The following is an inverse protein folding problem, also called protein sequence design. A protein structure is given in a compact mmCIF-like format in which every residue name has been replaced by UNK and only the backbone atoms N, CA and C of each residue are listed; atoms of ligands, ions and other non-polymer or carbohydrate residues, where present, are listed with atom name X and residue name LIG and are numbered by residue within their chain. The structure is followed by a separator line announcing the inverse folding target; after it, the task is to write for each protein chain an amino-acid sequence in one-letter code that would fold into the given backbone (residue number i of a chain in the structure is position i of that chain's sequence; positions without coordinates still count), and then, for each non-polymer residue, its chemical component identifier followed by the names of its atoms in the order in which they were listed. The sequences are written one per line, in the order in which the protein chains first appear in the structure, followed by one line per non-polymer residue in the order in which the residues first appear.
data_IF_159052470354
#
_entry.id   IF_159052470354
#
_cell.length_a   1.000
_cell.length_b   1.000
_cell.length_c   1.000
_cell.angle_alpha   90.00
_cell.angle_beta   90.00
_cell.angle_gamma   90.00
#
_symmetry.space_group_name_H-M   'P 1'
#
loop_
_entity.id
_entity.type
_entity.pdbx_description
1 polymer ?
#
# COMPACT_ATOMS: atom_id res chain seq x y z
N UNK A 1 10.77 19.49 -3.49
CA UNK A 1 10.68 18.82 -4.92
C UNK A 1 12.32 18.28 -4.91
N UNK A 2 12.91 17.50 -4.11
CA UNK A 2 14.75 17.01 -3.88
C UNK A 2 14.72 15.56 -4.12
N UNK A 3 13.89 14.93 -3.64
CA UNK A 3 13.36 13.41 -3.58
C UNK A 3 13.45 12.71 -5.61
N UNK A 4 12.85 13.29 -6.39
CA UNK A 4 12.54 13.24 -7.91
C UNK A 4 13.86 12.97 -8.64
N UNK A 5 15.29 12.96 -8.56
CA UNK A 5 16.87 13.44 -9.07
C UNK A 5 17.55 12.29 -8.70
N UNK A 6 16.94 11.21 -7.41
CA UNK A 6 18.02 10.79 -6.73
C UNK A 6 17.86 9.07 -7.27
N UNK A 7 18.94 8.23 -7.78
CA UNK A 7 18.94 6.86 -8.39
C UNK A 7 18.73 6.48 -6.78
N UNK A 8 17.69 5.98 -6.22
CA UNK A 8 17.49 5.02 -4.88
C UNK A 8 17.88 3.57 -5.63
N UNK A 9 18.87 2.78 -4.73
CA UNK A 9 19.15 1.54 -4.89
C UNK A 9 18.89 0.70 -3.68
N UNK A 10 18.42 -1.09 -3.67
CA UNK A 10 18.37 -1.37 -2.73
C UNK A 10 19.71 -2.20 -2.21
N UNK A 11 19.64 -1.79 -0.42
CA UNK A 11 20.56 -2.11 0.28
C UNK A 11 19.94 -3.40 0.56
N UNK A 12 20.43 -4.57 0.22
CA UNK A 12 19.79 -6.30 0.52
C UNK A 12 20.15 -6.28 2.30
N UNK A 13 21.59 -6.27 2.55
CA UNK A 13 21.94 -6.49 3.89
C UNK A 13 20.99 -5.74 5.17
N UNK A 14 21.20 -4.13 4.54
CA UNK A 14 20.32 -3.51 5.42
C UNK A 14 18.47 -3.45 5.02
N UNK A 15 18.26 -3.97 4.34
CA UNK A 15 16.89 -4.00 3.82
C UNK A 15 16.11 -2.61 3.69
N UNK A 16 17.15 -1.56 3.14
CA UNK A 16 16.80 -0.40 3.12
C UNK A 16 16.70 0.57 2.00
N UNK A 17 16.27 1.22 1.16
CA UNK A 17 16.47 2.26 0.31
C UNK A 17 18.02 2.98 0.19
N UNK A 18 19.12 3.25 -0.34
CA UNK A 18 19.96 4.14 -0.27
C UNK A 18 20.21 5.10 -1.59
N UNK A 19 20.79 6.39 -1.11
CA UNK A 19 20.84 6.81 -2.14
C UNK A 19 22.38 6.13 -3.15
N UNK A 20 22.17 6.49 -4.23
CA UNK A 20 23.44 6.17 -5.21
C UNK A 20 24.59 6.45 -5.53
N UNK A 21 24.49 7.88 -4.98
CA UNK A 21 25.47 8.75 -5.63
C UNK A 21 26.54 8.58 -3.88
N UNK A 22 25.75 9.25 -2.62
CA UNK A 22 26.26 9.37 -1.36
C UNK A 22 26.48 8.17 -0.31
N UNK A 23 25.46 7.10 -0.63
CA UNK A 23 25.26 6.30 0.09
C UNK A 23 24.29 5.78 1.23
N UNK A 24 23.93 7.42 1.46
CA UNK A 24 22.83 8.07 2.32
C UNK A 24 21.55 7.03 2.29
N UNK A 25 21.03 6.12 3.62
CA UNK A 25 19.94 5.51 3.75
C UNK A 25 18.66 6.16 4.04
N UNK A 26 18.01 5.88 2.97
CA UNK A 26 16.30 6.58 3.28
C UNK A 26 15.86 5.52 4.57
N UNK A 27 15.70 6.88 5.27
CA UNK A 27 15.08 6.92 6.74
C UNK A 27 13.36 5.83 6.11
N UNK A 28 12.65 4.79 7.55
CA UNK A 28 11.31 4.45 7.31
C UNK A 28 10.49 5.68 6.91
N UNK A 29 10.99 6.55 7.99
CA UNK A 29 9.68 8.06 7.42
C UNK A 29 9.77 8.27 6.29
N UNK A 30 10.80 8.48 5.33
CA UNK A 30 11.29 9.26 3.77
C UNK A 30 10.73 7.72 2.93
N UNK A 31 10.85 6.43 3.48
CA UNK A 31 9.94 5.61 2.69
C UNK A 31 8.72 5.94 2.50
N UNK A 32 8.11 5.99 3.82
CA UNK A 32 6.66 6.36 4.19
C UNK A 32 6.11 7.26 3.71
N UNK A 33 6.64 8.49 3.84
CA UNK A 33 6.48 9.88 3.44
C UNK A 33 6.67 9.59 1.20
N UNK A 34 7.39 8.78 0.78
CA UNK A 34 7.31 8.55 -0.80
C UNK A 34 6.25 7.56 -0.87
N UNK A 35 6.16 6.81 -0.37
CA UNK A 35 4.52 5.69 -0.91
C UNK A 35 3.61 6.65 -0.75
N UNK A 36 3.41 7.60 0.58
CA UNK A 36 2.18 8.28 0.22
C UNK A 36 2.10 9.46 -0.63
N UNK A 37 3.21 9.84 -1.20
CA UNK A 37 3.04 10.57 -2.43
C UNK A 37 2.70 9.76 -3.64
N UNK A 38 3.48 8.58 -3.71
CA UNK A 38 3.02 8.42 -5.03
C UNK A 38 1.25 7.83 -5.11
N UNK A 39 0.41 7.30 -3.68
CA UNK A 39 -0.69 6.61 -3.75
C UNK A 39 -1.37 8.37 -4.18
N UNK A 40 -1.24 9.70 -3.63
CA UNK A 40 -1.65 10.53 -3.98
C UNK A 40 -1.36 11.25 -4.91
N UNK A 41 -0.69 10.38 -6.16
CA UNK A 41 -0.10 11.05 -7.43
C UNK A 41 -1.54 9.56 -7.94
N UNK A 42 -1.60 8.68 -7.54
CA UNK A 42 -2.42 7.55 -8.79
C UNK A 42 -3.95 8.04 -8.10
N UNK A 43 -4.30 8.92 -7.02
CA UNK A 43 -5.46 9.42 -6.57
C UNK A 43 -6.08 10.31 -7.30
N UNK A 44 -4.63 11.64 -8.15
CA UNK A 44 -5.66 12.27 -8.79
C UNK A 44 -5.73 11.43 -9.77
N UNK A 45 -5.17 10.61 -10.49
CA UNK A 45 -5.44 9.78 -12.27
C UNK A 45 -6.29 9.23 -11.98
N UNK A 46 -7.54 8.70 -10.75
CA UNK A 46 -8.31 8.12 -10.83
C UNK A 46 -9.54 9.19 -10.81
N UNK A 47 -9.39 10.37 -10.37
CA UNK A 47 -10.00 11.40 -10.20
C UNK A 47 -10.21 11.69 -11.23
N UNK A 48 -9.58 11.74 -12.73
CA UNK A 48 -10.05 12.22 -14.00
C UNK A 48 -10.88 11.10 -14.68
N UNK A 49 -10.34 9.82 -14.57
CA UNK A 49 -11.37 8.76 -15.00
C UNK A 49 -12.81 8.92 -14.21
N UNK A 50 -13.25 9.30 -12.96
CA UNK A 50 -14.44 9.53 -12.20
C UNK A 50 -14.84 10.70 -12.97
N UNK A 51 -13.75 11.91 -13.15
CA UNK A 51 -14.79 13.14 -14.17
C UNK A 51 -14.55 12.99 -15.91
N UNK A 52 -14.19 11.86 -16.05
CA UNK A 52 -14.40 11.71 -17.83
C UNK A 52 -15.64 10.88 -18.14
N UNK A 53 -15.89 10.02 -16.73
CA UNK A 53 -17.22 8.84 -16.47
C UNK A 53 -18.27 9.60 -16.51
N UNK A 54 -18.22 10.79 -15.39
CA UNK A 54 -19.31 11.80 -15.59
C UNK A 54 -19.54 12.76 -16.12
N UNK A 55 -18.86 13.29 -16.87
CA UNK A 55 -18.87 13.90 -18.12
C UNK A 55 -19.46 12.85 -19.53
N UNK A 56 -19.42 11.89 -19.43
CA UNK A 56 -19.76 10.76 -20.72
C UNK A 56 -18.47 10.98 -21.77
N UNK A 57 -17.17 11.42 -21.58
CA UNK A 57 -16.36 11.55 -22.04
C UNK A 57 -16.30 9.57 -22.62
N UNK A 58 -15.68 8.66 -21.54
CA UNK A 58 -15.60 7.40 -21.95
C UNK A 58 -16.89 6.62 -21.52
N UNK A 59 -16.69 5.23 -21.66
CA UNK A 59 -17.52 4.46 -21.09
C UNK A 59 -17.75 3.84 -19.75
N UNK A 60 -18.51 3.30 -19.36
CA UNK A 60 -18.25 2.88 -17.58
C UNK A 60 -17.66 1.25 -18.02
N UNK A 61 -17.16 0.78 -19.23
CA UNK A 61 -16.78 -0.55 -19.18
C UNK A 61 -15.27 0.06 -19.42
N UNK A 62 -14.97 1.31 -20.07
CA UNK A 62 -13.28 2.29 -20.25
C UNK A 62 -12.91 2.79 -19.25
N UNK A 63 -14.36 3.05 -18.07
CA UNK A 63 -13.55 3.30 -17.04
C UNK A 63 -13.25 2.57 -16.03
N UNK A 64 -13.93 1.72 -15.67
CA UNK A 64 -13.68 -0.05 -15.51
C UNK A 64 -12.20 -0.96 -15.60
N UNK A 65 -12.06 -1.24 -17.01
CA UNK A 65 -10.52 -1.09 -17.29
C UNK A 65 -9.30 -0.10 -17.20
N UNK A 66 -9.42 1.13 -17.20
CA UNK A 66 -8.68 2.07 -16.72
C UNK A 66 -8.58 1.93 -15.05
N UNK A 67 -9.60 1.69 -14.20
CA UNK A 67 -9.42 1.97 -13.19
C UNK A 67 -8.83 0.48 -12.19
N UNK A 68 -8.91 -0.73 -13.17
CA UNK A 68 -8.53 -1.85 -12.95
C UNK A 68 -6.96 -2.10 -13.26
N UNK A 69 -6.70 -1.29 -14.13
CA UNK A 69 -4.61 -0.98 -14.47
C UNK A 69 -4.53 -0.40 -13.48
N UNK A 70 -5.48 0.82 -12.99
CA UNK A 70 -4.81 1.74 -11.95
C UNK A 70 -4.51 1.12 -10.00
N UNK A 71 -5.20 0.18 -10.41
CA UNK A 71 -5.47 -0.84 -8.92
C UNK A 71 -4.24 -1.90 -9.18
N UNK A 72 -4.00 -2.53 -9.79
CA UNK A 72 -2.36 -2.90 -10.31
C UNK A 72 -1.54 -2.24 -10.32
N UNK A 73 -0.96 -1.32 -11.17
CA UNK A 73 0.19 -0.81 -11.15
C UNK A 73 0.52 -0.07 -9.84
N UNK A 74 -1.12 0.16 -9.09
CA UNK A 74 -0.51 0.53 -7.50
C UNK A 74 0.15 -0.45 -6.32
N UNK A 75 -1.02 -1.59 -6.86
CA UNK A 75 -0.64 -2.58 -5.94
C UNK A 75 0.88 -3.06 -5.95
N UNK A 76 1.09 -3.46 -7.12
CA UNK A 76 2.60 -3.74 -7.95
C UNK A 76 3.74 -2.99 -7.20
N UNK A 77 3.53 -1.45 -7.70
CA UNK A 77 4.70 -0.99 -6.97
C UNK A 77 4.86 -0.53 -5.71
N UNK A 78 3.71 -0.57 -4.67
CA UNK A 78 3.57 -0.77 -3.47
C UNK A 78 4.08 -2.21 -2.83
N UNK A 79 3.89 -3.42 -3.30
CA UNK A 79 4.91 -4.47 -3.01
C UNK A 79 6.10 -4.52 -3.43
N UNK A 80 6.51 -3.69 -4.75
CA UNK A 80 7.90 -3.81 -4.90
C UNK A 80 8.64 -2.74 -4.31
N UNK A 81 7.85 -1.82 -3.65
CA UNK A 81 8.85 -1.01 -2.61
C UNK A 81 8.38 -1.08 -1.38
N UNK A 82 8.06 -2.15 -0.98
CA UNK A 82 8.27 -3.39 0.25
C UNK A 82 9.35 -3.96 0.45
N UNK A 83 8.98 -4.55 -0.70
CA UNK A 83 10.13 -5.72 -0.69
C UNK A 83 11.85 -5.45 -1.27
N UNK A 84 11.90 -4.49 -1.81
CA UNK A 84 13.12 -3.66 -1.80
C UNK A 84 13.22 -3.45 -3.76
N UNK A 85 12.04 -3.40 -4.24
CA UNK A 85 12.37 -3.23 -6.11
C UNK A 85 11.75 -3.80 -6.52
N UNK A 86 11.45 -3.99 -7.79
CA UNK A 86 10.81 -4.68 -8.37
C UNK A 86 12.16 -5.84 -9.18
N UNK A 87 13.00 -5.71 -8.89
CA UNK A 87 14.52 -7.01 -9.12
C UNK A 87 14.64 -7.37 -7.99
N UNK A 88 14.03 -7.36 -6.70
CA UNK A 88 13.68 -8.43 -5.49
C UNK A 88 12.50 -9.09 -5.58
N UNK A 89 11.63 -8.88 -6.44
CA UNK A 89 10.81 -9.55 -6.61
C UNK A 89 10.74 -10.90 -7.41
N UNK A 90 10.49 -12.31 -6.96
CA UNK A 90 10.26 -13.56 -7.36
C UNK A 90 9.34 -13.83 -7.55
N UNK A 91 8.76 -14.56 -8.76
CA UNK A 91 7.71 -15.59 -9.67
C UNK A 91 6.44 -15.70 -8.22
N UNK A 92 7.11 -16.02 -6.87
CA UNK A 92 6.21 -16.05 -5.89
C UNK A 92 5.64 -14.63 -5.31
N UNK A 93 6.27 -13.79 -5.33
CA UNK A 93 6.00 -12.72 -4.93
C UNK A 93 5.00 -12.04 -6.07
N UNK A 94 5.19 -12.01 -7.28
CA UNK A 94 3.92 -11.78 -8.66
C UNK A 94 2.45 -12.64 -8.54
N UNK A 95 2.87 -13.76 -7.85
CA UNK A 95 1.84 -14.53 -7.66
C UNK A 95 1.18 -14.11 -6.54
N UNK A 96 1.43 -13.09 -5.31
CA UNK A 96 0.84 -13.08 -4.05
C UNK A 96 0.49 -12.03 -4.24
N UNK A 97 0.86 -10.91 -5.13
CA UNK A 97 0.34 -9.79 -5.73
C UNK A 97 -0.77 -9.59 -6.54
N UNK A 98 -0.54 -10.43 -7.63
CA UNK A 98 -1.74 -10.99 -8.30
C UNK A 98 -2.90 -11.78 -7.87
N UNK A 99 -2.35 -12.22 -6.34
CA UNK A 99 -4.01 -12.75 -6.14
C UNK A 99 -4.61 -11.71 -5.27
N UNK A 100 -3.97 -10.52 -4.67
CA UNK A 100 -4.18 -9.59 -3.99
C UNK A 100 -4.83 -8.45 -4.98
N UNK A 101 -4.69 -8.07 -5.94
CA UNK A 101 -5.02 -7.62 -6.95
C UNK A 101 -6.43 -8.19 -7.50
N UNK A 102 -6.31 -9.24 -7.68
CA UNK A 102 -7.54 -10.05 -7.95
C UNK A 102 -8.79 -10.13 -6.90
N UNK A 103 -9.17 -9.61 -6.01
CA UNK A 103 -9.88 -9.49 -4.79
C UNK A 103 -10.38 -8.01 -5.07
N UNK A 104 -9.36 -6.93 -5.46
CA UNK A 104 -9.50 -5.61 -5.42
C UNK A 104 -10.17 -5.67 -6.79
N UNK A 105 -9.90 -6.07 -8.02
CA UNK A 105 -11.14 -6.50 -9.05
C UNK A 105 -12.54 -6.75 -9.14
N UNK A 106 -12.34 -7.95 -8.11
CA UNK A 106 -13.85 -8.55 -7.75
C UNK A 106 -14.95 -7.11 -6.86
N UNK A 107 -13.99 -6.65 -6.07
CA UNK A 107 -14.50 -5.31 -5.43
C UNK A 107 -15.25 -3.82 -6.11
N UNK A 108 -13.86 -4.02 -7.02
CA UNK A 108 -14.11 -2.81 -8.18
C UNK A 108 -15.71 -3.48 -9.27
N UNK A 109 -15.35 -4.08 -9.86
CA UNK A 109 -16.45 -4.83 -10.90
C UNK A 109 -17.67 -4.50 -9.41
N UNK A 110 -18.08 -5.03 -8.54
CA UNK A 110 -19.16 -4.74 -7.68
C UNK A 110 -19.63 -3.44 -7.53
N UNK A 111 -18.41 -2.72 -7.66
CA UNK A 111 -18.77 -0.53 -7.11
C UNK A 111 -18.97 -0.07 -8.55
N UNK A 112 -18.33 -0.95 -9.96
CA UNK A 112 -19.06 -0.22 -11.00
C UNK A 112 -20.53 -0.97 -11.20
N UNK A 113 -20.83 -2.15 -10.96
CA UNK A 113 -22.35 -2.25 -11.03
C UNK A 113 -23.43 -1.11 -10.42
N UNK A 114 -22.53 -0.57 -9.16
CA UNK A 114 -23.43 0.21 -8.88
C UNK A 114 -23.48 1.48 -8.89
N UNK A 115 -22.43 1.99 -9.83
CA UNK A 115 -22.19 3.30 -10.53
C UNK A 115 -23.26 2.97 -11.45
N UNK A 116 -23.41 2.05 -12.05
CA UNK A 116 -24.76 1.91 -13.43
C UNK A 116 -25.69 1.84 -12.96
N UNK A 117 -26.55 1.45 -11.84
CA UNK A 117 -27.41 1.88 -11.16
C UNK A 117 -27.89 2.68 -10.49
N UNK A 118 -26.90 4.01 -10.61
CA UNK A 118 -26.97 5.11 -10.06
C UNK A 118 -26.78 5.39 -8.74
N UNK A 119 -26.19 4.54 -8.42
CA UNK A 119 -26.11 4.49 -6.84
C UNK A 119 -25.12 5.59 -6.31
N UNK A 120 -24.26 6.33 -7.00
CA UNK A 120 -22.99 7.24 -6.70
C UNK A 120 -23.19 8.36 -7.18
N UNK A 121 -23.10 9.68 -6.40
CA UNK A 121 -22.52 10.74 -7.11
C UNK A 121 -20.96 10.53 -7.78
N UNK A 122 -20.80 11.55 -8.42
CA UNK A 122 -19.55 11.59 -9.24
C UNK A 122 -18.33 11.94 -7.98
N UNK A 123 -19.13 12.69 -7.22
CA UNK A 123 -18.23 12.92 -5.81
C UNK A 123 -17.95 11.70 -5.00
N UNK A 124 -18.88 10.89 -4.49
CA UNK A 124 -18.85 9.50 -4.06
C UNK A 124 -17.67 8.69 -4.81
N UNK A 125 -17.77 8.54 -6.11
CA UNK A 125 -17.30 7.33 -7.27
C UNK A 125 -15.69 7.76 -7.21
N UNK A 126 -14.89 9.63 -6.73
CA UNK A 126 -14.04 9.51 -6.52
C UNK A 126 -13.38 8.88 -5.36
N UNK A 127 -14.29 9.50 -4.63
CA UNK A 127 -13.72 9.06 -2.94
C UNK A 127 -13.74 7.62 -2.80
N UNK A 128 -14.58 6.55 -3.38
CA UNK A 128 -14.74 5.16 -3.89
C UNK A 128 -13.25 4.65 -4.21
N UNK A 129 -13.08 5.14 -5.58
CA UNK A 129 -11.60 4.98 -6.25
C UNK A 129 -10.51 5.33 -5.20
N UNK A 130 -10.80 6.31 -4.98
CA UNK A 130 -9.23 6.66 -3.83
C UNK A 130 -8.98 5.59 -2.99
N UNK A 131 -10.04 4.83 -2.13
CA UNK A 131 -10.07 4.40 -1.25
C UNK A 131 -9.08 2.59 -1.83
N UNK A 132 -9.92 2.41 -2.77
CA UNK A 132 -8.87 1.21 -3.64
C UNK A 132 -7.42 1.37 -3.63
N UNK A 133 -6.90 2.72 -3.81
CA UNK A 133 -5.59 2.95 -3.83
C UNK A 133 -5.25 2.94 -2.36
N UNK A 134 -5.74 3.67 -1.42
CA UNK A 134 -5.06 3.86 -0.65
C UNK A 134 -4.62 2.14 0.03
N UNK A 135 -5.30 1.29 0.01
CA UNK A 135 -5.39 0.18 0.12
C UNK A 135 -4.50 -0.87 -0.32
N UNK A 136 -3.82 -0.44 -1.33
CA UNK A 136 -2.47 -0.50 -1.78
C UNK A 136 -1.74 -0.59 -1.19
N UNK A 137 -1.98 0.18 0.21
CA UNK A 137 -0.22 0.40 1.13
C UNK A 137 -0.40 -1.15 1.92
N UNK A 138 -1.45 -1.48 2.03
CA UNK A 138 -1.38 -3.21 2.67
C UNK A 138 -0.22 -3.94 1.80
N UNK A 139 0.03 -3.77 0.66
CA UNK A 139 1.04 -4.71 -0.46
C UNK A 139 2.01 -4.56 0.41
N UNK A 140 2.53 -2.65 0.35
CA UNK A 140 3.59 -2.66 0.75
C UNK A 140 3.89 -3.32 2.75
N UNK A 141 3.01 -2.97 3.43
CA UNK A 141 3.52 -3.32 4.59
C UNK A 141 4.22 -4.70 4.91
N UNK A 142 2.75 -5.57 4.16
CA UNK A 142 3.14 -7.05 3.72
C UNK A 142 4.02 -7.31 2.90
N UNK A 143 5.31 -6.86 2.08
CA UNK A 143 6.11 -6.83 1.19
C UNK A 143 7.47 -7.03 2.32
N UNK A 144 7.21 -5.49 2.76
CA UNK A 144 8.10 -5.26 4.15
C UNK A 144 8.63 -5.89 5.05
N UNK A 145 7.38 -6.56 5.51
CA UNK A 145 7.58 -7.55 6.62
C UNK A 145 8.46 -9.10 6.03
N UNK A 146 7.91 -9.35 4.51
CA UNK A 146 8.71 -10.78 3.91
C UNK A 146 10.05 -10.35 4.10
N UNK A 147 10.51 -8.87 3.48
CA UNK A 147 11.62 -9.12 2.91
C UNK A 147 12.57 -9.13 4.35
N UNK A 148 11.86 -9.36 5.49
CA UNK A 148 12.72 -9.95 6.81
C UNK A 148 12.46 -11.36 6.80
N UNK A 149 11.72 -11.81 6.42
CA UNK A 149 11.70 -13.23 5.98
C UNK A 149 10.62 -13.64 7.16
N UNK A 150 9.86 -12.87 7.36
CA UNK A 150 8.04 -13.28 8.29
C UNK A 150 6.91 -12.67 7.83
N UNK A 151 5.71 -13.20 8.30
CA UNK A 151 4.65 -12.48 8.07
C UNK A 151 3.98 -12.06 9.37
N UNK A 152 3.17 -10.99 9.04
CA UNK A 152 2.54 -10.25 10.52
C UNK A 152 1.24 -10.76 10.66
N UNK A 153 0.99 -10.83 12.14
CA UNK A 153 -0.91 -10.88 11.94
C UNK A 153 -1.29 -10.49 11.09
N UNK A 154 -1.45 -9.31 10.99
CA UNK A 154 -2.51 -7.98 10.49
C UNK A 154 -1.78 -6.93 9.95
N UNK A 155 -2.21 -6.25 8.50
CA UNK A 155 -1.68 -5.37 7.94
C UNK A 155 -2.56 -4.02 8.16
N UNK A 156 -1.92 -2.87 8.17
CA UNK A 156 -2.66 -1.62 8.32
C UNK A 156 -3.50 -1.31 6.80
N UNK A 157 -4.50 -1.07 6.39
CA UNK A 157 -5.07 -0.94 5.47
C UNK A 157 -5.86 -2.44 5.09
N UNK A 158 -5.48 -3.37 5.31
CA UNK A 158 -6.05 -4.60 5.14
C UNK A 158 -7.25 -4.80 5.06
N UNK A 159 -8.09 -3.81 5.03
CA UNK A 159 -9.72 -4.12 5.61
C UNK A 159 -10.19 -4.82 7.10
N UNK A 160 -9.53 -4.98 7.38
CA UNK A 160 -9.81 -5.63 8.71
C UNK A 160 -10.46 -4.63 10.24
N UNK A 161 -9.46 -3.60 10.03
CA UNK A 161 -9.80 -3.03 10.82
C UNK A 161 -10.91 -1.98 10.17
N UNK A 162 -11.50 -1.20 11.43
CA UNK A 162 -13.18 -0.14 11.66
C UNK A 162 -12.69 0.50 10.15
N UNK A 163 -11.26 1.42 10.61
CA UNK A 163 -11.15 2.40 9.65
C UNK A 163 -11.03 1.88 7.72
N UNK A 164 -11.10 0.57 7.96
CA UNK A 164 -10.83 -0.05 6.59
C UNK A 164 -9.19 0.79 6.26
N UNK A 165 -9.15 0.86 4.76
CA UNK A 165 -8.05 1.33 4.14
C UNK A 165 -7.83 2.47 4.18
N UNK A 166 -8.43 3.23 5.36
CA UNK A 166 -8.13 5.04 5.49
C UNK A 166 -7.15 5.05 6.94
N UNK A 167 -6.19 4.65 7.31
CA UNK A 167 -5.68 4.70 8.62
C UNK A 167 -4.16 4.58 8.12
N UNK A 168 -3.45 5.67 8.43
CA UNK A 168 -1.59 5.83 8.24
C UNK A 168 -0.91 4.77 9.13
N UNK A 169 -2.03 3.64 9.53
CA UNK A 169 -0.83 3.03 10.51
C UNK A 169 0.48 2.44 9.68
N UNK A 170 1.29 2.01 10.63
CA UNK A 170 2.52 1.24 9.50
C UNK A 170 3.00 0.77 10.81
N UNK A 171 3.85 -0.83 10.28
CA UNK A 171 4.59 -1.24 10.96
C UNK A 171 6.04 -0.46 11.32
N UNK A 172 6.30 -0.95 12.52
CA UNK A 172 7.99 -0.57 12.72
C UNK A 172 8.61 -1.85 13.18
N UNK A 173 9.76 -2.42 12.20
CA UNK A 173 10.34 -3.35 12.23
C UNK A 173 12.00 -3.26 12.72
N UNK A 174 12.17 -3.44 13.96
CA UNK A 174 13.65 -3.87 14.55
C UNK A 174 14.39 -5.06 14.53
N UNK A 175 15.62 -4.77 14.12
CA UNK A 175 17.09 -6.43 14.15
C UNK A 175 17.21 -5.95 15.33
N UNK A 176 17.18 -7.20 16.30
CA UNK A 176 18.44 -7.16 17.19
C UNK A 176 19.80 -8.31 16.98
N UNK A 177 20.13 -9.08 18.09
CA UNK A 177 21.08 -10.19 17.59
C UNK A 177 20.17 -11.29 17.22
N UNK A 178 18.93 -11.57 18.32
CA UNK A 178 18.64 -13.30 18.02
C UNK A 178 17.43 -13.17 17.48
N UNK A 179 16.57 -11.80 17.61
CA UNK A 179 14.98 -11.58 16.99
C UNK A 179 14.70 -10.11 16.92
N UNK A 180 14.16 -10.43 15.91
CA UNK A 180 12.46 -9.39 15.14
C UNK A 180 11.76 -8.51 16.28
N UNK A 181 11.44 -7.43 16.05
CA UNK A 181 10.89 -6.62 16.95
C UNK A 181 9.84 -5.47 16.45
N UNK A 182 8.56 -6.06 15.98
CA UNK A 182 7.99 -5.73 15.16
C UNK A 182 6.57 -4.79 15.83
N UNK A 183 6.75 -3.70 15.76
CA UNK A 183 5.79 -2.52 17.14
C UNK A 183 4.91 -1.86 15.68
N UNK A 184 3.58 -2.27 16.09
CA UNK A 184 2.41 -1.83 15.08
C UNK A 184 2.55 0.43 15.42
N UNK A 185 2.49 0.80 15.05
CA UNK A 185 2.60 2.36 15.38
C UNK A 185 1.53 2.92 14.80
N UNK A 186 0.66 3.49 15.33
CA UNK A 186 -0.90 4.59 15.02
C UNK A 186 0.16 5.87 14.48
N UNK A 187 -0.86 6.34 13.51
CA UNK A 187 -1.25 7.09 13.22
C UNK A 187 -0.95 8.42 13.79
N UNK A 188 -0.97 9.89 13.34
CA UNK A 188 -0.94 11.17 14.54
C UNK A 188 -2.23 11.69 14.03
N UNK A 189 -3.18 11.16 14.96
CA UNK A 189 -4.91 11.69 14.78
C UNK A 189 -5.36 10.54 15.15
N UNK A 190 -6.56 10.52 14.88
CA UNK A 190 -7.92 9.57 15.68
C UNK A 190 -7.15 8.29 14.77
N UNK A 191 -7.19 7.05 15.29
CA UNK A 191 -7.50 5.95 15.24
C UNK A 191 -8.99 5.17 15.75
N UNK A 192 -8.93 4.38 14.72
CA UNK A 192 -10.23 3.29 15.43
C UNK A 192 -9.91 2.65 16.58
N UNK A 193 -10.51 1.97 17.23
CA UNK A 193 -10.36 1.42 18.25
C UNK A 193 -9.34 -0.13 17.80
N UNK A 194 -9.56 -0.98 16.95
CA UNK A 194 -8.85 -2.16 16.30
C UNK A 194 -7.32 -1.44 15.88
N UNK A 195 -7.36 0.10 15.61
CA UNK A 195 -5.91 0.47 15.27
C UNK A 195 -5.13 0.33 16.80
N UNK A 196 -6.11 0.94 18.18
CA UNK A 196 -5.45 1.44 19.05
C UNK A 196 -5.16 -0.40 19.63
N UNK A 197 -5.77 -1.29 19.97
CA UNK A 197 -6.12 -2.86 20.08
C UNK A 197 -4.64 -2.94 19.25
N UNK A 198 -4.63 -3.00 18.35
CA UNK A 198 -3.24 -3.79 17.29
C UNK A 198 -2.22 -2.80 18.47
N UNK A 199 -1.94 -1.62 18.76
CA UNK A 199 -0.83 -1.17 18.96
C UNK A 199 -0.50 -1.23 20.28
N UNK A 200 -1.64 -1.56 21.10
CA UNK A 200 -1.83 -2.04 21.98
C UNK A 200 -1.25 -3.60 22.31
N UNK A 201 -1.55 -4.71 21.75
CA UNK A 201 -1.18 -6.22 21.22
C UNK A 201 0.35 -6.02 20.76
N UNK A 202 0.64 -5.39 20.22
CA UNK A 202 2.21 -5.69 18.87
C UNK A 202 3.04 -4.50 19.73
N UNK A 203 3.01 -4.88 20.90
CA UNK A 203 4.29 -3.45 20.96
C UNK A 203 5.38 -3.81 22.00
N UNK A 204 6.53 -4.76 21.61
CA UNK A 204 6.30 -5.18 20.79
C UNK A 204 5.68 -6.76 20.19
N UNK A 205 5.64 -7.36 18.93
CA UNK A 205 5.50 -8.40 18.88
C UNK A 205 6.64 -9.35 18.44
N UNK A 206 7.34 -9.82 19.05
CA UNK A 206 8.73 -10.70 19.26
C UNK A 206 9.00 -11.86 18.26
N UNK A 207 9.59 -12.10 17.43
CA UNK A 207 9.23 -13.36 16.45
C UNK A 207 10.96 -13.55 17.17
N UNK A 208 11.59 -15.04 16.72
CA UNK A 208 12.49 -15.67 16.58
C UNK A 208 13.09 -15.21 14.97
N UNK A 209 14.59 -14.98 15.00
CA UNK A 209 15.16 -15.59 13.74
C UNK A 209 15.14 -16.70 13.64
N UNK A 210 15.38 -17.24 12.19
CA UNK A 210 15.46 -18.78 12.20
C UNK A 210 17.23 -18.91 12.49
N UNK A 211 17.17 -20.26 12.99
CA UNK A 211 18.55 -20.31 12.92
C UNK A 211 19.62 -20.55 11.71
#
# INVERSE_FOLDING_TARGET
MKLANMAWQWNKRLRRYQESSTGKILSSEQQRALHQQFIDKQKALTDDIARRLAAREITLQQAEALFRERIKTVWLDEYALGIGGRYQMTPTDFGRVGAMVKTQYNYAHIFFQEIARGEHSEAMVRLKMGRYLESGGMAYERANALSHGFELPTYPRDGTQECRANCRCYWSIEETEGEWRARWVKARGDNCATCIDNASSYNPLVLKKAA
#
